data_IF_348761284087
#
_entry.id   IF_348761284087
#
_cell.length_a   1.000
_cell.length_b   1.000
_cell.length_c   1.000
_cell.angle_alpha   90.00
_cell.angle_beta   90.00
_cell.angle_gamma   90.00
#
_symmetry.space_group_name_H-M   'P 1'
#
loop_
_entity.id
_entity.type
_entity.pdbx_description
1 polymer ?
#
# COMPACT_ATOMS: atom_id res chain seq x y z
N UNK A 1 -4.01 -14.10 -7.55
CA UNK A 1 -5.01 -13.13 -8.22
C UNK A 1 -4.79 -12.42 -8.46
N UNK A 2 -4.68 -11.24 -9.57
CA UNK A 2 -4.72 -9.77 -9.71
C UNK A 2 -5.81 -8.61 -10.01
N UNK A 3 -5.55 -7.54 -8.65
CA UNK A 3 -6.88 -7.03 -8.45
C UNK A 3 -6.16 -5.25 -8.77
N UNK A 4 -6.44 -4.72 -9.69
CA UNK A 4 -6.71 -3.61 -10.29
C UNK A 4 -7.23 -2.77 -9.29
N UNK A 5 -6.62 -1.70 -8.36
CA UNK A 5 -7.33 -0.25 -7.76
C UNK A 5 -6.99 0.99 -8.63
N UNK A 6 -7.98 1.27 -9.11
CA UNK A 6 -8.05 2.52 -10.51
C UNK A 6 -8.47 3.67 -8.88
N UNK A 7 -7.84 4.40 -8.99
CA UNK A 7 -8.62 5.90 -8.75
C UNK A 7 -10.04 6.28 -9.62
N UNK A 8 -10.89 6.62 -8.32
CA UNK A 8 -11.89 7.13 -8.80
C UNK A 8 -12.10 8.95 -7.95
N UNK A 9 -11.10 9.65 -8.35
CA UNK A 9 -11.56 11.06 -7.46
C UNK A 9 -12.21 11.94 -8.05
N UNK A 10 -13.31 12.09 -7.58
CA UNK A 10 -14.91 13.34 -7.84
C UNK A 10 -14.98 13.66 -6.87
N UNK A 11 -14.95 14.87 -6.67
CA UNK A 11 -15.48 15.94 -5.46
C UNK A 11 -16.90 15.60 -4.97
N UNK A 12 -17.57 14.16 -5.63
CA UNK A 12 -18.98 13.97 -5.02
C UNK A 12 -18.82 12.68 -4.13
N UNK A 13 -17.37 12.48 -4.03
CA UNK A 13 -17.13 10.97 -3.70
C UNK A 13 -15.80 11.43 -2.77
N UNK A 14 -15.17 11.94 -2.86
CA UNK A 14 -13.16 12.44 -2.28
C UNK A 14 -13.35 13.28 -1.90
N UNK A 15 -13.60 14.00 -0.82
CA UNK A 15 -13.76 14.85 -0.17
C UNK A 15 -12.21 15.74 0.46
N UNK A 16 -11.11 14.40 0.48
CA UNK A 16 -10.00 15.18 0.30
C UNK A 16 -9.37 15.73 -0.86
N UNK A 17 -10.14 16.11 -1.43
CA UNK A 17 -9.64 16.86 -2.80
C UNK A 17 -9.49 18.10 -2.72
N UNK A 18 -10.52 18.53 -1.78
CA UNK A 18 -10.93 19.90 -1.81
C UNK A 18 -9.82 20.73 -0.53
N UNK A 19 -9.10 19.98 -0.05
CA UNK A 19 -7.90 20.10 0.78
C UNK A 19 -6.76 20.01 0.35
N UNK A 20 -6.72 18.67 -0.82
CA UNK A 20 -5.42 18.45 -1.49
C UNK A 20 -5.27 20.17 -2.11
N UNK A 21 -6.56 20.99 -2.97
CA UNK A 21 -6.07 21.88 -3.93
C UNK A 21 -6.11 22.76 -3.06
N UNK A 22 -6.54 23.10 -1.44
CA UNK A 22 -6.40 24.30 -0.89
C UNK A 22 -4.57 24.37 -0.39
N UNK A 23 -4.24 22.80 -0.15
CA UNK A 23 -2.78 22.87 0.03
C UNK A 23 -1.52 22.97 -0.69
N UNK A 24 -2.18 22.99 -2.84
CA UNK A 24 -1.76 23.26 -3.54
C UNK A 24 -1.90 25.26 -4.03
N UNK A 25 -2.53 25.73 -3.06
CA UNK A 25 -2.98 27.19 -3.86
C UNK A 25 -4.17 27.30 -5.32
N UNK A 26 -4.30 25.68 -5.41
CA UNK A 26 -5.39 25.77 -6.25
C UNK A 26 -6.71 25.79 -5.75
N UNK A 27 -7.57 26.47 -6.54
CA UNK A 27 -8.93 26.23 -5.84
C UNK A 27 -9.31 24.57 -6.53
N UNK A 28 -10.72 24.38 -5.63
CA UNK A 28 -10.70 22.74 -5.76
C UNK A 28 -11.62 23.03 -7.57
N UNK A 29 -12.49 24.09 -8.46
CA UNK A 29 -12.85 23.99 -9.30
C UNK A 29 -11.83 23.37 -10.40
N UNK A 30 -10.65 23.96 -10.06
CA UNK A 30 -9.38 23.63 -10.99
C UNK A 30 -8.88 22.10 -11.13
N UNK A 31 -9.23 21.65 -10.09
CA UNK A 31 -8.77 20.01 -10.52
C UNK A 31 -8.96 19.31 -11.24
N UNK A 32 -8.32 18.70 -11.88
CA UNK A 32 -8.87 17.46 -12.96
C UNK A 32 -9.37 16.29 -11.98
N UNK A 33 -10.84 15.85 -11.80
CA UNK A 33 -11.41 15.24 -11.86
C UNK A 33 -10.71 13.66 -12.41
N UNK A 34 -9.97 12.74 -11.37
CA UNK A 34 -10.21 11.34 -11.85
C UNK A 34 -11.07 10.61 -11.93
N UNK A 35 -11.65 10.32 -13.07
CA UNK A 35 -12.68 9.18 -13.46
C UNK A 35 -12.23 7.50 -13.69
N UNK A 36 -12.93 7.01 -12.89
CA UNK A 36 -12.68 4.94 -13.47
C UNK A 36 -13.78 4.68 -14.32
N UNK A 37 -14.00 4.93 -15.29
CA UNK A 37 -15.02 4.10 -16.17
C UNK A 37 -14.29 3.07 -17.09
N UNK A 38 -14.52 1.93 -16.89
CA UNK A 38 -13.27 1.21 -18.07
C UNK A 38 -13.78 1.10 -19.88
N UNK A 39 -15.02 1.61 -19.69
CA UNK A 39 -16.03 1.71 -20.78
C UNK A 39 -15.92 3.35 -21.68
N UNK A 40 -15.64 4.20 -20.97
CA UNK A 40 -15.47 5.28 -21.54
C UNK A 40 -14.34 5.62 -22.76
N UNK A 41 -14.57 5.99 -23.65
CA UNK A 41 -13.74 6.20 -24.55
C UNK A 41 -12.58 7.06 -24.31
N UNK A 42 -12.28 7.95 -23.27
CA UNK A 42 -11.22 9.35 -23.06
C UNK A 42 -10.19 7.82 -21.66
N UNK A 43 -10.77 6.54 -21.69
CA UNK A 43 -10.20 6.05 -20.53
C UNK A 43 -9.28 4.98 -21.26
N UNK A 44 -8.44 5.05 -20.67
CA UNK A 44 -6.59 4.18 -21.09
C UNK A 44 -6.08 3.64 -20.13
N UNK A 45 -5.96 2.19 -20.12
CA UNK A 45 -4.85 1.64 -19.27
C UNK A 45 -3.87 1.95 -20.21
N UNK A 46 -2.24 2.00 -19.07
CA UNK A 46 -0.80 1.59 -19.75
C UNK A 46 -0.38 0.14 -20.38
N UNK A 47 -0.41 -0.11 -21.42
CA UNK A 47 -0.30 -1.02 -22.25
C UNK A 47 0.58 -2.20 -21.19
N UNK A 48 1.48 -1.74 -20.40
CA UNK A 48 2.42 -2.71 -19.26
C UNK A 48 1.53 -2.80 -18.67
N UNK A 49 0.40 -2.05 -17.85
CA UNK A 49 -0.51 -2.69 -16.82
C UNK A 49 -1.82 -2.26 -17.27
N UNK A 50 -2.79 -2.94 -18.06
CA UNK A 50 -3.69 -3.41 -18.66
C UNK A 50 -4.49 -4.78 -17.93
N UNK A 51 -5.14 -4.79 -17.82
CA UNK A 51 -5.97 -5.91 -16.74
C UNK A 51 -5.97 -6.84 -17.72
N UNK A 52 -5.99 -8.31 -17.31
CA UNK A 52 -5.92 -9.36 -18.40
C UNK A 52 -7.53 -10.38 -17.90
N UNK A 53 -7.96 -11.36 -18.75
CA UNK A 53 -8.44 -12.29 -18.43
C UNK A 53 -9.17 -12.86 -16.99
N UNK A 54 -10.38 -11.57 -16.97
CA UNK A 54 -10.87 -11.93 -15.32
C UNK A 54 -10.28 -11.11 -14.14
N UNK A 55 -9.69 -10.81 -14.13
CA UNK A 55 -8.78 -9.80 -13.47
C UNK A 55 -9.84 -9.00 -12.72
N UNK A 56 -9.93 -8.29 -11.37
CA UNK A 56 -10.83 -7.80 -11.02
C UNK A 56 -10.53 -6.20 -10.65
N UNK A 57 -11.15 -5.34 -11.72
CA UNK A 57 -11.13 -3.65 -11.29
C UNK A 57 -12.22 -3.15 -9.76
N UNK A 58 -11.32 -2.77 -8.85
CA UNK A 58 -12.11 -2.00 -8.31
C UNK A 58 -11.48 -0.23 -8.17
N UNK A 59 -12.48 0.70 -8.27
CA UNK A 59 -12.33 2.19 -8.17
C UNK A 59 -12.18 2.14 -6.21
N UNK A 60 -11.32 3.11 -6.47
CA UNK A 60 -11.31 3.86 -4.87
C UNK A 60 -11.17 5.08 -4.87
N UNK A 61 -12.20 5.94 -3.86
CA UNK A 61 -12.14 7.30 -3.78
C UNK A 61 -11.48 8.10 -2.99
N UNK A 62 -10.79 7.38 -2.22
CA UNK A 62 -9.27 7.19 -1.15
C UNK A 62 -8.07 6.98 -1.77
N UNK A 63 -7.04 7.37 -0.95
CA UNK A 63 -5.49 7.10 -0.63
C UNK A 63 -5.51 5.87 -0.87
N UNK A 64 -5.95 5.00 0.60
CA UNK A 64 -6.22 3.78 0.49
C UNK A 64 -7.12 2.99 -0.11
N UNK A 65 -6.39 1.73 -0.84
CA UNK A 65 -7.29 0.77 -1.60
C UNK A 65 -8.21 0.13 -0.67
N UNK A 66 -7.73 -0.12 0.40
CA UNK A 66 -8.54 -0.68 1.74
C UNK A 66 -10.10 0.65 2.38
N UNK A 67 -10.30 1.21 1.44
CA UNK A 67 -11.13 2.42 2.60
C UNK A 67 -12.32 2.25 2.16
N UNK A 68 -12.72 1.34 0.29
CA UNK A 68 -13.37 1.39 -0.06
C UNK A 68 -13.64 -0.15 -0.04
N UNK A 69 -14.64 -1.34 0.49
CA UNK A 69 -15.21 -2.02 1.32
C UNK A 69 -14.52 -3.62 0.74
N UNK A 70 -14.77 -3.75 -0.61
CA UNK A 70 -14.81 -4.72 -1.43
C UNK A 70 -13.69 -5.49 -1.51
N UNK A 71 -12.63 -4.50 -1.81
CA UNK A 71 -11.18 -5.12 -1.55
C UNK A 71 -11.30 -6.62 -0.50
N UNK A 72 -10.77 -5.83 0.81
CA UNK A 72 -11.04 -6.54 2.31
C UNK A 72 -11.86 -7.51 2.36
N UNK A 73 -13.46 -7.53 1.93
CA UNK A 73 -14.58 -8.13 1.89
C UNK A 73 -13.56 -9.72 1.19
N UNK A 74 -13.24 -9.25 -0.35
CA UNK A 74 -13.08 -10.07 -1.26
C UNK A 74 -11.35 -10.82 -0.69
N UNK A 75 -10.74 -10.16 -0.19
CA UNK A 75 -9.61 -10.80 0.60
C UNK A 75 -9.88 -12.02 1.45
N UNK A 76 -10.66 -11.41 2.57
CA UNK A 76 -11.17 -12.58 3.41
C UNK A 76 -12.11 -13.46 3.30
N UNK A 77 -13.00 -13.14 2.15
CA UNK A 77 -13.65 -14.15 1.82
C UNK A 77 -13.16 -15.82 0.99
N UNK A 78 -11.69 -14.92 -0.11
CA UNK A 78 -11.55 -15.93 -0.72
C UNK A 78 -9.81 -16.47 0.20
N UNK A 79 -9.95 -16.56 1.38
CA UNK A 79 -8.84 -16.93 2.09
C UNK A 79 -7.14 -16.27 1.88
N UNK A 80 -7.30 -15.24 1.46
CA UNK A 80 -6.21 -14.73 1.62
C UNK A 80 -4.84 -14.23 2.78
N UNK A 81 -4.34 -14.99 2.47
CA UNK A 81 -3.26 -14.41 4.09
C UNK A 81 -2.39 -13.53 3.11
N UNK A 82 -1.64 -13.39 2.14
CA UNK A 82 -0.36 -12.43 1.91
C UNK A 82 -0.99 -11.65 0.86
N UNK A 83 -0.77 -10.32 1.14
CA UNK A 83 -0.92 -9.48 0.20
C UNK A 83 0.26 -8.57 -0.65
N UNK A 84 0.32 -8.78 -1.65
CA UNK A 84 1.33 -7.89 -2.41
C UNK A 84 0.62 -6.18 -3.06
N UNK A 85 1.64 -5.35 -2.62
CA UNK A 85 1.26 -4.14 -2.92
C UNK A 85 2.09 -3.30 -3.65
N UNK A 86 1.42 -3.05 -5.17
CA UNK A 86 2.79 -2.10 -5.99
C UNK A 86 1.87 -1.18 -6.01
N UNK A 87 2.42 -0.20 -6.97
CA UNK A 87 2.07 0.62 -8.20
C UNK A 87 2.35 2.58 -7.67
N UNK A 88 1.21 3.05 -8.23
CA UNK A 88 1.35 4.55 -8.18
C UNK A 88 0.25 5.18 -6.36
N UNK A 89 1.17 6.05 -6.30
CA UNK A 89 2.52 6.56 -5.73
C UNK A 89 3.00 5.92 -4.63
N UNK A 90 4.20 5.94 -4.32
CA UNK A 90 4.63 4.89 -3.55
C UNK A 90 4.36 5.79 -2.26
N UNK A 91 4.87 6.95 -1.72
CA UNK A 91 4.79 7.71 -0.64
C UNK A 91 3.42 7.66 0.27
N UNK A 92 2.07 7.46 -0.76
CA UNK A 92 1.06 8.22 -0.67
C UNK A 92 -0.49 6.42 -0.55
N UNK A 93 -0.36 6.21 -2.13
CA UNK A 93 -2.09 5.39 -2.27
C UNK A 93 -0.98 3.85 -2.03
N UNK A 94 -0.07 3.90 -2.44
CA UNK A 94 1.02 2.25 -2.30
C UNK A 94 1.26 2.49 -0.90
N UNK A 95 2.10 3.18 0.13
CA UNK A 95 1.93 3.24 1.60
C UNK A 95 0.58 3.20 2.57
N UNK A 96 -0.42 3.77 2.42
CA UNK A 96 -1.91 4.22 2.74
C UNK A 96 -2.00 2.76 2.64
N UNK A 97 -2.56 2.04 1.76
CA UNK A 97 -2.90 0.65 1.23
C UNK A 97 -2.19 -0.83 1.71
N UNK A 98 -0.81 -0.56 1.90
CA UNK A 98 -0.16 -1.41 2.35
C UNK A 98 -0.32 -1.42 4.24
N UNK A 99 -0.47 -0.49 4.94
CA UNK A 99 -0.54 0.07 6.30
C UNK A 99 -2.32 -0.41 6.15
N UNK A 100 -3.36 -0.23 5.70
CA UNK A 100 -4.52 -0.55 6.07
C UNK A 100 -4.53 -2.05 5.77
N UNK A 101 -3.66 -2.89 4.78
CA UNK A 101 -3.51 -4.10 4.92
C UNK A 101 -3.62 -4.67 6.03
N UNK A 102 -2.00 -4.05 6.21
CA UNK A 102 -1.41 -5.25 7.50
C UNK A 102 -2.04 -4.95 8.85
N UNK A 103 -2.88 -3.32 8.76
CA UNK A 103 -3.69 -3.08 9.65
C UNK A 103 -4.60 -3.91 10.06
N UNK A 104 -4.97 -5.00 8.84
CA UNK A 104 -5.98 -5.95 8.89
C UNK A 104 -6.08 -7.24 9.47
N UNK A 105 -4.47 -7.27 9.51
CA UNK A 105 -3.76 -8.43 9.74
C UNK A 105 -3.38 -9.60 8.76
N UNK A 106 -3.45 -8.64 7.44
CA UNK A 106 -2.78 -9.49 6.56
C UNK A 106 -1.37 -9.30 6.43
N UNK A 107 -0.49 -10.57 6.15
CA UNK A 107 0.97 -10.14 5.80
C UNK A 107 0.87 -9.67 4.62
N UNK A 108 1.92 -8.60 4.62
CA UNK A 108 2.20 -7.40 3.49
C UNK A 108 3.11 -7.21 3.25
N UNK A 109 3.33 -7.10 1.52
CA UNK A 109 4.70 -7.38 1.28
C UNK A 109 4.42 -5.97 0.27
N UNK A 110 5.74 -5.45 -0.34
CA UNK A 110 5.84 -3.92 -1.06
C UNK A 110 6.25 -4.25 -1.86
N UNK A 111 6.21 -4.34 -3.45
CA UNK A 111 6.96 -4.63 -4.54
C UNK A 111 7.79 -3.27 -5.18
N UNK A 112 9.25 -3.55 -4.66
CA UNK A 112 9.90 -2.24 -4.48
C UNK A 112 10.26 -1.87 -6.37
N UNK A 113 10.28 -2.47 -6.84
CA UNK A 113 10.60 -2.46 -7.64
C UNK A 113 9.40 -1.88 -9.08
N UNK A 114 8.27 -1.99 -8.63
CA UNK A 114 6.76 -2.13 -9.33
C UNK A 114 5.96 -1.29 -8.61
N UNK A 115 7.16 -0.30 -8.38
CA UNK A 115 6.54 0.79 -7.42
C UNK A 115 7.18 1.95 -7.31
N UNK A 116 6.40 3.67 -8.23
CA UNK A 116 7.38 4.54 -7.62
C UNK A 116 6.30 5.65 -7.49
N UNK A 117 7.62 7.03 -7.60
CA UNK A 117 6.96 8.37 -6.86
C UNK A 117 7.25 9.10 -7.74
N UNK A 118 6.90 10.69 -7.12
CA UNK A 118 7.15 11.72 -7.53
C UNK A 118 8.96 12.14 -7.64
N UNK A 119 9.62 11.53 -7.71
CA UNK A 119 10.92 11.18 -7.47
C UNK A 119 11.72 10.19 -7.01
N UNK A 120 13.20 9.52 -6.83
CA UNK A 120 13.47 8.56 -6.16
C UNK A 120 13.93 8.82 -4.49
N UNK A 121 14.22 10.06 -4.19
CA UNK A 121 14.48 10.41 -2.84
C UNK A 121 13.01 10.23 -2.13
N UNK A 122 11.82 10.39 -2.80
CA UNK A 122 10.36 10.52 -2.17
C UNK A 122 10.01 8.77 -1.97
N UNK A 123 10.38 8.22 -2.93
CA UNK A 123 10.52 6.86 -3.07
C UNK A 123 11.05 6.32 -1.96
N UNK A 124 12.40 6.59 -1.91
CA UNK A 124 13.79 5.99 -0.63
C UNK A 124 12.92 6.28 0.65
N UNK A 125 13.09 7.62 0.81
CA UNK A 125 12.12 7.99 2.04
C UNK A 125 11.08 7.31 2.74
N UNK A 126 9.80 6.84 1.99
CA UNK A 126 8.97 6.08 2.47
C UNK A 126 9.07 4.72 2.32
N UNK A 127 9.73 4.12 2.18
CA UNK A 127 10.76 2.91 1.88
C UNK A 127 11.39 2.61 3.12
N UNK A 128 12.44 3.61 3.56
CA UNK A 128 13.03 3.60 5.05
C UNK A 128 12.53 3.63 6.12
N UNK A 129 11.50 4.59 5.81
CA UNK A 129 10.30 4.57 7.11
C UNK A 129 9.64 3.95 7.80
N UNK A 130 9.23 2.64 6.13
CA UNK A 130 7.82 2.17 6.88
C UNK A 130 8.21 0.37 6.53
N UNK A 131 9.26 0.13 5.58
CA UNK A 131 9.68 -1.09 5.48
C UNK A 131 10.42 -1.49 6.65
N UNK A 132 10.04 -3.21 6.42
CA UNK A 132 10.08 -3.85 8.15
C UNK A 132 9.41 -3.17 9.05
N UNK A 133 9.11 -2.41 8.82
CA UNK A 133 7.92 -1.74 10.57
C UNK A 133 6.01 -2.52 10.17
N UNK A 134 6.19 -2.08 9.12
CA UNK A 134 4.56 -2.61 8.45
C UNK A 134 4.29 -3.34 6.99
N UNK A 135 5.39 -3.70 6.43
CA UNK A 135 5.31 -4.55 5.87
C UNK A 135 6.68 -4.93 4.93
N UNK A 136 6.96 -6.28 4.18
CA UNK A 136 8.26 -6.55 4.16
C UNK A 136 8.38 -5.59 2.46
N UNK A 137 9.90 -5.38 2.29
CA UNK A 137 10.12 -4.85 1.35
C UNK A 137 10.76 -6.16 0.06
N UNK A 138 10.61 -6.40 -1.10
CA UNK A 138 10.52 -7.55 -1.75
C UNK A 138 10.91 -6.67 -3.37
N UNK A 139 11.47 -7.04 -4.28
CA UNK A 139 11.57 -6.73 -5.48
C UNK A 139 10.72 -8.22 -6.21
N UNK A 140 10.07 -7.59 -7.64
CA UNK A 140 9.79 -8.66 -8.66
C UNK A 140 10.28 -9.50 -8.83
N UNK A 141 11.86 -9.97 -9.00
CA UNK A 141 12.67 -11.26 -9.07
C UNK A 141 12.68 -11.91 -7.94
N UNK A 142 13.00 -11.33 -6.40
CA UNK A 142 12.71 -12.48 -5.34
C UNK A 142 11.75 -12.51 -5.34
N UNK A 143 10.11 -12.82 -5.74
CA UNK A 143 8.99 -13.34 -6.27
C UNK A 143 8.93 -14.63 -6.80
N UNK A 144 10.01 -15.17 -7.73
CA UNK A 144 10.65 -16.19 -8.53
C UNK A 144 11.24 -17.30 -7.38
N UNK A 145 11.79 -16.66 -6.08
CA UNK A 145 12.46 -17.70 -5.74
C UNK A 145 11.84 -17.57 -4.79
N UNK A 146 11.63 -19.54 -4.43
CA UNK A 146 10.50 -20.03 -3.65
C UNK A 146 10.83 -20.16 -2.67
N UNK A 147 11.77 -19.80 -2.27
CA UNK A 147 12.11 -19.56 -0.52
C UNK A 147 12.24 -18.13 -0.03
N UNK A 148 12.14 -17.18 -0.96
CA UNK A 148 11.72 -15.84 -0.35
C UNK A 148 10.34 -14.80 -1.03
N UNK A 149 10.41 -15.65 -1.89
CA UNK A 149 8.61 -15.22 -2.35
C UNK A 149 7.39 -15.71 -1.74
N UNK A 150 6.67 -16.11 -2.87
CA UNK A 150 5.25 -16.30 -2.28
C UNK A 150 5.42 -17.54 -1.38
N UNK A 151 5.84 -17.44 0.14
CA UNK A 151 5.61 -18.67 1.16
C UNK A 151 4.20 -18.06 1.60
N UNK A 152 2.94 -19.13 2.18
CA UNK A 152 2.18 -19.31 2.62
C UNK A 152 2.13 -18.27 4.10
N UNK A 153 1.41 -17.25 4.60
CA UNK A 153 1.97 -16.68 5.80
C UNK A 153 0.60 -18.20 6.57
N UNK A 154 2.21 -18.53 8.05
CA UNK A 154 1.17 -19.47 8.68
C UNK A 154 0.38 -18.49 9.72
N UNK A 155 -0.62 -18.93 9.95
CA UNK A 155 -1.01 -18.21 10.80
C UNK A 155 -0.36 -17.67 12.25
N UNK A 156 0.01 -16.47 12.36
CA UNK A 156 0.40 -16.45 14.03
C UNK A 156 -0.82 -16.83 14.91
N UNK A 157 -1.51 -17.95 15.12
CA UNK A 157 -2.19 -17.66 16.24
C UNK A 157 -1.26 -17.81 17.07
N UNK A 158 -1.24 -16.33 18.19
CA UNK A 158 -0.92 -16.62 19.28
C UNK A 158 -1.69 -17.87 19.67
N UNK A 159 -1.31 -18.96 20.24
CA UNK A 159 -2.10 -19.80 21.80
C UNK A 159 -1.27 -18.66 22.62
N UNK A 160 -2.00 -18.00 23.84
CA UNK A 160 -1.25 -17.44 24.76
C UNK A 160 -1.69 -18.58 25.70
N UNK A 161 -0.67 -19.65 25.67
CA UNK A 161 0.05 -20.37 26.02
C UNK A 161 1.25 -19.73 26.08
N UNK A 162 1.38 -18.64 27.18
CA UNK A 162 2.42 -18.40 28.02
C UNK A 162 3.81 -19.66 27.97
N UNK A 163 4.74 -19.78 27.03
CA UNK A 163 5.75 -20.51 26.98
C UNK A 163 6.97 -20.70 25.70
N UNK A 164 7.61 -20.30 25.84
CA UNK A 164 8.81 -20.55 24.67
C UNK A 164 8.50 -19.39 23.46
N UNK A 165 8.72 -17.91 23.99
CA UNK A 165 9.39 -17.13 22.60
C UNK A 165 10.97 -16.97 23.04
N UNK A 166 11.99 -17.79 22.35
CA UNK A 166 13.33 -17.23 22.45
C UNK A 166 13.16 -15.94 21.75
N UNK A 167 13.62 -15.00 22.31
CA UNK A 167 14.18 -13.62 22.04
C UNK A 167 14.39 -14.04 20.33
N UNK A 168 14.03 -13.82 19.00
CA UNK A 168 15.26 -13.53 17.99
C UNK A 168 15.57 -11.62 18.05
N UNK A 169 16.76 -12.24 18.04
CA UNK A 169 17.64 -10.66 18.27
C UNK A 169 16.78 -9.74 17.48
N UNK A 170 16.43 -9.01 18.19
CA UNK A 170 15.89 -7.32 17.84
C UNK A 170 17.03 -6.22 18.16
N UNK A 171 18.41 -6.86 18.06
CA UNK A 171 19.48 -5.90 18.42
C UNK A 171 20.20 -5.00 17.12
N UNK A 172 19.56 -5.14 15.87
CA UNK A 172 20.24 -4.06 15.23
C UNK A 172 19.37 -2.97 14.86
N UNK A 173 18.52 -2.82 15.23
CA UNK A 173 17.71 -1.37 15.04
C UNK A 173 17.70 -0.09 16.15
N UNK A 174 18.23 -0.44 17.47
CA UNK A 174 18.13 0.70 18.21
C UNK A 174 19.54 1.72 18.06
N UNK A 175 20.46 1.80 16.99
CA UNK A 175 21.46 2.45 17.08
C UNK A 175 21.11 3.60 16.18
N UNK A 176 20.60 4.57 16.41
CA UNK A 176 20.57 6.41 16.31
C UNK A 176 19.56 6.88 16.30
N UNK A 177 18.59 6.86 18.04
CA UNK A 177 17.94 7.95 18.48
C UNK A 177 18.63 9.00 19.47
N UNK A 178 19.11 10.19 18.67
CA UNK A 178 19.68 10.71 19.61
C UNK A 178 18.58 11.69 20.33
N UNK A 179 17.89 11.15 21.38
CA UNK A 179 17.47 11.81 22.34
C UNK A 179 17.30 13.76 22.33
N UNK A 180 17.06 14.87 21.73
CA UNK A 180 17.03 16.00 22.16
C UNK A 180 15.73 16.10 23.27
N UNK A 181 16.80 16.79 24.66
CA UNK A 181 15.85 16.74 25.90
C UNK A 181 14.91 18.22 25.24
N UNK A 182 14.14 18.27 25.93
CA UNK A 182 13.20 19.39 26.01
C UNK A 182 13.26 20.60 26.87
N UNK A 183 14.53 20.73 27.97
CA UNK A 183 15.04 21.52 28.49
C UNK A 183 15.29 23.03 27.85
N UNK A 184 15.05 23.57 26.74
CA UNK A 184 15.19 24.79 26.42
C UNK A 184 14.36 25.98 25.81
N UNK A 185 13.13 25.71 25.56
CA UNK A 185 12.45 26.19 25.30
C UNK A 185 11.68 27.79 26.69
#
# INVERSE_FOLDING_TARGET
KIIFVRADYRHTHSPWLAQFARLRGQSADTLTEIYCDTNADNFNWEEFASPIGGDIILPKTSWSSSSNTKLMSWLRGSGVDNVLVCGLITSVCVQHSAFSIFEAGFRTLLITDASADRGRARHDAALALYGDYMYELITSHDLKDSKQGLIKAEPLLFSLEESKLEPREFSKIQNNVTTFSLDSL
#
